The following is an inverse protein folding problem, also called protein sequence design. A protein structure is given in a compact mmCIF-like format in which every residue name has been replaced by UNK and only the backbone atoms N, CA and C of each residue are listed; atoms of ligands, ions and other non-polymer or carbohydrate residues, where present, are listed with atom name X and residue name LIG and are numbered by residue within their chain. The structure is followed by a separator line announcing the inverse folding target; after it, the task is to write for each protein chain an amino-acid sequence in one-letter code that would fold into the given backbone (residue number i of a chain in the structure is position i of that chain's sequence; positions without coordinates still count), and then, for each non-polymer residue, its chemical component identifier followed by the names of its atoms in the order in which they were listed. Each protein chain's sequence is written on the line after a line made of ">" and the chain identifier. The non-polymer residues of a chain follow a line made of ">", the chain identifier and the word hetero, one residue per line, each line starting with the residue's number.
data_IF_748499702323
#
_entry.id   IF_748499702323
#
_cell.length_a   1.000
_cell.length_b   1.000
_cell.length_c   1.000
_cell.angle_alpha   90.00
_cell.angle_beta   90.00
_cell.angle_gamma   90.00
#
_symmetry.space_group_name_H-M   'P 1'
#
loop_
_entity.id
_entity.type
_entity.pdbx_description
1 polymer ?
#
# COMPACT_ATOMS: atom_id res chain seq x y z
N UNK A 1 29.11 -42.13 8.32
CA UNK A 1 27.75 -42.16 8.23
C UNK A 1 27.25 -40.56 7.74
N UNK A 2 28.27 -39.44 7.46
CA UNK A 2 27.96 -38.65 6.82
C UNK A 2 27.42 -38.22 5.60
N UNK A 3 27.63 -39.47 4.48
CA UNK A 3 27.49 -39.08 3.48
C UNK A 3 25.75 -39.45 2.63
N UNK A 4 24.98 -39.44 3.71
CA UNK A 4 23.41 -39.44 3.16
C UNK A 4 22.87 -38.31 3.00
N UNK A 5 23.68 -37.09 4.17
CA UNK A 5 22.57 -35.87 3.36
C UNK A 5 22.80 -35.34 2.06
N UNK A 6 22.02 -34.77 1.83
CA UNK A 6 22.11 -33.79 0.24
C UNK A 6 22.02 -32.69 0.53
N UNK A 7 22.35 -31.44 -0.60
CA UNK A 7 22.18 -30.45 0.01
C UNK A 7 21.06 -29.22 0.21
N UNK A 8 20.12 -29.94 0.95
CA UNK A 8 19.10 -29.51 1.58
C UNK A 8 18.67 -29.73 3.18
N UNK A 9 19.89 -30.49 3.17
CA UNK A 9 19.72 -31.54 4.92
C UNK A 9 20.84 -30.61 5.37
N UNK A 10 21.86 -29.65 5.02
CA UNK A 10 23.13 -28.89 5.31
C UNK A 10 22.41 -27.55 6.02
N UNK A 11 21.28 -27.19 4.85
CA UNK A 11 21.00 -25.72 4.83
C UNK A 11 20.19 -25.44 5.96
N UNK A 12 20.23 -24.35 6.70
CA UNK A 12 19.73 -23.93 8.27
C UNK A 12 18.66 -22.86 7.52
N UNK A 13 17.66 -22.89 8.42
CA UNK A 13 16.74 -21.88 8.04
C UNK A 13 16.53 -21.16 9.25
N UNK A 14 17.54 -19.70 8.92
CA UNK A 14 17.64 -18.79 10.05
C UNK A 14 16.62 -17.83 9.42
N UNK A 15 15.46 -17.85 10.20
CA UNK A 15 14.79 -16.27 9.75
C UNK A 15 14.72 -15.65 11.15
N UNK A 16 15.21 -14.07 10.76
CA UNK A 16 14.80 -13.38 11.51
C UNK A 16 13.31 -13.10 11.57
N UNK A 17 12.88 -12.64 12.69
CA UNK A 17 11.31 -12.71 13.15
C UNK A 17 10.02 -11.70 12.16
N UNK A 18 9.47 -11.90 11.94
CA UNK A 18 9.18 -11.34 10.41
C UNK A 18 8.31 -10.01 11.22
N UNK A 19 9.33 -8.96 10.54
CA UNK A 19 9.47 -7.70 10.80
C UNK A 19 8.23 -6.93 10.30
N UNK A 20 7.01 -6.05 10.86
CA UNK A 20 6.15 -5.72 10.66
C UNK A 20 6.29 -4.30 10.33
N UNK A 21 6.86 -4.27 9.03
CA UNK A 21 6.96 -2.77 8.66
C UNK A 21 6.05 -1.34 8.52
N UNK A 22 5.10 -2.29 9.03
CA UNK A 22 3.44 -1.38 8.98
C UNK A 22 3.60 -0.75 10.55
N UNK A 23 4.19 -2.08 11.91
CA UNK A 23 3.60 -0.86 12.38
C UNK A 23 5.03 -0.35 13.37
N UNK A 24 6.41 -0.74 12.68
CA UNK A 24 7.27 -0.05 13.29
C UNK A 24 7.39 1.89 11.94
N UNK A 25 6.34 1.48 11.15
CA UNK A 25 5.98 2.97 10.37
C UNK A 25 5.20 4.06 11.44
N UNK A 26 4.12 3.07 11.81
CA UNK A 26 3.08 4.07 12.69
C UNK A 26 3.56 4.40 13.46
N UNK A 27 4.27 3.51 14.47
CA UNK A 27 5.01 4.14 15.78
C UNK A 27 5.62 5.23 15.85
N UNK A 28 6.52 5.66 14.55
CA UNK A 28 7.21 6.84 13.99
C UNK A 28 6.40 7.75 13.92
N UNK A 29 5.09 7.79 13.83
CA UNK A 29 4.31 9.10 13.03
C UNK A 29 4.31 9.66 14.06
N UNK A 30 4.74 10.92 14.00
CA UNK A 30 4.40 12.40 14.24
C UNK A 30 2.81 12.36 14.56
N UNK A 31 2.39 13.66 15.93
CA UNK A 31 0.48 13.67 15.71
C UNK A 31 -0.22 15.00 14.71
N UNK A 32 1.30 15.16 13.90
CA UNK A 32 0.71 16.23 12.97
C UNK A 32 0.20 15.70 11.44
N UNK A 33 1.59 14.60 11.51
CA UNK A 33 1.60 13.36 10.10
C UNK A 33 -0.09 12.43 10.52
N UNK A 34 -0.53 11.97 11.31
CA UNK A 34 -1.88 11.45 11.69
C UNK A 34 -2.94 12.08 11.58
N UNK A 35 -2.83 13.68 11.41
CA UNK A 35 -4.07 14.70 11.34
C UNK A 35 -3.78 15.19 9.66
N UNK A 36 -2.72 15.02 9.34
CA UNK A 36 -2.85 15.36 7.90
C UNK A 36 -3.26 13.80 7.02
N UNK A 37 -2.97 12.57 7.45
CA UNK A 37 -3.63 11.47 6.81
C UNK A 37 -5.08 11.64 6.67
N UNK A 38 -5.67 11.73 7.51
CA UNK A 38 -7.13 11.72 8.07
C UNK A 38 -7.68 13.11 7.40
N UNK A 39 -7.11 14.01 7.05
CA UNK A 39 -7.48 14.99 5.97
C UNK A 39 -7.85 14.49 4.64
N UNK A 40 -6.44 13.99 4.38
CA UNK A 40 -6.09 13.56 3.28
C UNK A 40 -7.51 12.40 2.83
N UNK A 41 -7.36 11.09 3.88
CA UNK A 41 -8.50 10.49 3.35
C UNK A 41 -9.75 11.13 3.25
N UNK A 42 -10.47 12.15 4.18
CA UNK A 42 -11.53 12.84 3.80
C UNK A 42 -11.38 13.56 3.16
N UNK A 43 -10.68 14.10 2.46
CA UNK A 43 -10.78 15.20 0.92
C UNK A 43 -10.49 14.24 -0.15
N UNK A 44 -10.00 13.29 0.04
CA UNK A 44 -10.11 12.19 -1.07
C UNK A 44 -11.31 11.35 -1.55
N UNK A 45 -12.62 11.13 -0.37
CA UNK A 45 -13.43 11.10 -0.53
C UNK A 45 -14.48 10.90 -1.55
N UNK A 46 -14.95 10.29 -2.06
CA UNK A 46 -16.30 10.56 -2.92
C UNK A 46 -17.21 11.23 -2.45
N UNK A 47 -18.12 10.80 -0.92
CA UNK A 47 -19.40 11.37 0.05
C UNK A 47 -18.41 12.90 0.25
N UNK A 48 -17.39 13.07 0.47
CA UNK A 48 -16.86 14.68 0.76
C UNK A 48 -17.25 15.42 -0.74
N UNK A 49 -16.63 15.15 -1.91
CA UNK A 49 -17.62 15.71 -2.69
C UNK A 49 -18.71 16.47 -3.25
N UNK A 50 -19.60 14.96 -2.44
CA UNK A 50 -20.97 15.52 -3.14
C UNK A 50 -21.33 16.08 -1.96
N UNK A 51 -20.70 15.99 -0.80
CA UNK A 51 -21.30 16.89 0.33
C UNK A 51 -21.31 18.49 0.46
N UNK A 52 -19.85 18.72 0.02
CA UNK A 52 -18.76 19.60 -0.56
C UNK A 52 -19.70 20.63 -1.87
N UNK A 53 -20.37 19.61 -2.56
CA UNK A 53 -20.84 20.61 -3.96
C UNK A 53 -22.51 20.77 -3.51
N UNK A 54 -22.71 19.82 -2.72
CA UNK A 54 -24.32 20.30 -1.73
C UNK A 54 -24.07 21.85 -1.14
N UNK A 55 -23.28 21.77 -0.64
CA UNK A 55 -23.08 23.26 0.84
C UNK A 55 -23.11 24.43 -0.86
N UNK A 56 -22.35 24.34 -1.65
CA UNK A 56 -22.40 25.24 -2.48
C UNK A 56 -23.18 25.74 -3.05
N UNK A 57 -23.98 24.64 -3.63
CA UNK A 57 -25.67 24.78 -4.02
C UNK A 57 -26.29 25.38 -3.35
N UNK A 58 -26.22 24.99 -2.31
CA UNK A 58 -27.25 25.75 -1.09
C UNK A 58 -26.92 27.23 -0.85
N UNK A 59 -25.77 27.47 -1.00
CA UNK A 59 -25.14 28.61 -0.24
C UNK A 59 -25.68 29.67 -1.43
N UNK A 60 -25.05 28.94 -2.70
CA UNK A 60 -25.58 30.08 -4.34
C UNK A 60 -26.98 30.35 -3.97
N UNK A 61 -27.58 29.02 -3.87
CA UNK A 61 -29.47 29.11 -4.11
C UNK A 61 -29.45 29.95 -2.95
N UNK A 62 -29.57 29.82 -1.57
CA UNK A 62 -29.97 30.94 -0.15
C UNK A 62 -29.64 32.37 -1.02
N UNK A 63 -28.13 32.67 -1.55
CA UNK A 63 -27.72 34.36 -2.08
C UNK A 63 -28.83 34.61 -3.43
N UNK A 64 -28.85 33.87 -4.20
CA UNK A 64 -29.57 34.13 -4.91
C UNK A 64 -31.19 34.61 -4.15
N UNK A 65 -31.76 33.61 -3.98
CA UNK A 65 -33.33 33.71 -3.28
C UNK A 65 -33.38 34.85 -2.41
N UNK A 66 -31.88 35.28 -1.55
CA UNK A 66 -31.74 36.35 -0.35
C UNK A 66 -32.24 38.05 -1.68
N UNK A 67 -31.26 37.73 -2.74
CA UNK A 67 -31.12 38.84 -3.88
C UNK A 67 -32.80 39.42 -4.55
N UNK A 68 -33.88 38.00 -5.04
CA UNK A 68 -34.80 38.12 -5.43
C UNK A 68 -35.86 38.20 -4.53
N UNK A 69 -35.76 38.13 -3.21
CA UNK A 69 -36.79 38.74 -2.20
C UNK A 69 -36.49 40.15 -2.05
N UNK A 70 -34.82 40.52 -1.67
CA UNK A 70 -34.85 42.29 -1.67
C UNK A 70 -34.89 42.89 -2.15
N UNK A 71 -35.32 42.45 -3.51
CA UNK A 71 -35.98 43.49 -4.98
C UNK A 71 -37.72 43.74 -4.41
N UNK A 72 -38.03 42.82 -3.58
CA UNK A 72 -39.45 43.44 -3.11
C UNK A 72 -39.72 43.81 -1.32
N UNK A 73 -38.99 43.63 -0.53
CA UNK A 73 -39.01 44.25 0.74
C UNK A 73 -37.67 44.91 1.35
N UNK A 74 -38.09 46.53 1.69
CA UNK A 74 -36.25 46.77 1.28
C UNK A 74 -35.58 47.14 2.83
N UNK A 75 -36.51 46.32 3.69
CA UNK A 75 -35.42 46.55 5.26
C UNK A 75 -35.65 45.60 5.74
N UNK A 76 -35.28 44.22 5.38
CA UNK A 76 -34.79 43.20 6.26
C UNK A 76 -33.72 42.08 5.78
N UNK A 77 -32.89 42.21 4.47
CA UNK A 77 -32.01 41.66 4.49
C UNK A 77 -30.91 42.09 3.27
N UNK A 78 -30.00 42.86 3.90
CA UNK A 78 -28.61 43.18 3.10
C UNK A 78 -28.17 42.15 2.52
N UNK A 79 -28.07 42.11 1.24
CA UNK A 79 -27.63 40.81 0.67
C UNK A 79 -26.08 40.76 1.10
N UNK A 80 -26.02 39.12 1.59
CA UNK A 80 -24.73 38.72 2.52
C UNK A 80 -23.65 38.58 0.91
N UNK A 81 -23.28 38.36 -0.04
CA UNK A 81 -23.03 37.93 -0.64
C UNK A 81 -23.43 38.23 -2.29
N UNK A 82 -23.39 39.54 -2.51
CA UNK A 82 -24.13 39.34 -4.13
C UNK A 82 -23.05 38.68 -5.38
N UNK A 83 -23.58 38.33 -6.59
CA UNK A 83 -23.10 38.26 -7.58
C UNK A 83 -22.19 39.65 -7.67
N UNK A 84 -20.65 38.82 -7.79
CA UNK A 84 -19.94 37.60 -8.30
C UNK A 84 -19.79 36.89 -6.91
N UNK A 85 -20.00 36.21 -5.51
CA UNK A 85 -19.82 35.76 -4.64
C UNK A 85 -18.21 35.53 -4.30
N UNK A 86 -18.15 37.20 -3.76
CA UNK A 86 -16.25 37.12 -3.33
C UNK A 86 -16.17 36.56 -2.07
N UNK A 87 -17.54 36.08 -1.12
CA UNK A 87 -16.60 35.47 -0.22
C UNK A 87 -16.57 34.07 -0.54
N UNK A 88 -17.45 33.54 -0.86
CA UNK A 88 -17.38 32.10 -1.59
C UNK A 88 -15.93 31.84 -2.65
N UNK A 89 -15.84 32.65 -3.26
CA UNK A 89 -14.29 32.82 -3.98
C UNK A 89 -12.92 32.96 -3.26
N UNK A 90 -13.91 33.89 -2.23
CA UNK A 90 -11.93 33.83 -0.77
C UNK A 90 -12.25 32.64 -0.58
N UNK A 91 -13.27 31.97 0.37
CA UNK A 91 -13.60 30.56 1.21
C UNK A 91 -12.34 29.29 0.34
N UNK A 92 -13.38 29.53 -1.28
CA UNK A 92 -12.52 28.33 -2.03
C UNK A 92 -11.12 28.37 -2.25
N UNK A 93 -10.79 29.38 -2.42
CA UNK A 93 -9.40 30.04 -2.78
C UNK A 93 -7.85 29.32 -1.76
N UNK A 94 -8.83 29.47 -0.64
CA UNK A 94 -8.18 29.47 0.62
C UNK A 94 -8.16 27.68 1.01
N UNK A 95 -9.63 26.73 0.71
CA UNK A 95 -9.22 25.78 0.74
C UNK A 95 -8.61 25.27 -0.22
N UNK A 96 -8.53 25.62 -1.54
CA UNK A 96 -7.43 24.93 -2.26
C UNK A 96 -6.24 24.81 -2.12
N UNK A 97 -5.81 26.21 -1.60
CA UNK A 97 -4.45 26.38 -1.08
C UNK A 97 -3.84 25.55 0.12
N UNK A 98 -4.82 25.55 1.02
CA UNK A 98 -4.16 24.06 2.13
C UNK A 98 -4.58 22.88 1.81
N UNK A 99 -5.39 22.40 0.92
CA UNK A 99 -5.43 21.27 0.48
C UNK A 99 -4.07 20.29 -0.47
N UNK A 100 -3.75 21.70 -1.37
CA UNK A 100 -2.88 20.73 -2.28
C UNK A 100 -1.67 20.34 -1.33
N UNK A 101 -0.87 21.20 -0.25
CA UNK A 101 -0.08 20.61 0.79
C UNK A 101 -0.19 19.59 1.36
N UNK A 102 -1.31 19.77 2.12
CA UNK A 102 -1.97 18.59 3.29
C UNK A 102 -2.19 17.44 1.72
N UNK A 103 -2.51 17.12 0.94
CA UNK A 103 -2.40 16.08 0.02
C UNK A 103 -1.37 15.21 -0.30
N UNK A 104 -0.39 16.91 -0.67
CA UNK A 104 0.92 16.34 -1.07
C UNK A 104 2.09 15.38 0.34
N UNK A 105 1.66 15.85 1.49
CA UNK A 105 2.27 15.40 2.68
C UNK A 105 1.72 14.13 2.65
N UNK A 106 0.34 14.10 2.77
CA UNK A 106 -0.19 12.29 2.81
C UNK A 106 0.55 11.45 1.70
N UNK A 107 0.71 11.92 0.41
CA UNK A 107 1.16 11.12 -0.73
C UNK A 107 2.65 11.02 -0.17
N UNK A 108 3.70 11.64 -0.21
CA UNK A 108 4.95 11.81 -0.02
C UNK A 108 4.93 10.37 1.39
N UNK A 109 3.80 10.60 2.44
CA UNK A 109 3.50 9.69 3.45
C UNK A 109 3.22 8.64 2.73
N UNK A 110 2.73 8.06 1.83
CA UNK A 110 2.46 6.90 1.33
C UNK A 110 3.55 6.32 0.49
N UNK A 111 3.52 7.18 -0.54
CA UNK A 111 5.43 6.94 -0.78
C UNK A 111 6.47 6.10 -0.38
N UNK A 112 6.69 6.66 0.89
CA UNK A 112 7.65 6.22 1.51
C UNK A 112 7.23 4.69 2.60
N UNK A 113 6.21 4.71 2.71
CA UNK A 113 5.68 3.13 3.52
C UNK A 113 5.72 2.52 1.82
N UNK A 114 5.58 2.64 0.76
CA UNK A 114 5.29 1.83 0.09
C UNK A 114 6.82 1.35 -0.56
N UNK A 115 7.61 2.40 -0.84
CA UNK A 115 8.79 2.53 -0.95
C UNK A 115 9.73 1.30 -0.24
N UNK A 116 9.55 1.29 1.41
CA UNK A 116 10.01 0.42 3.03
C UNK A 116 9.35 -1.15 1.90
N UNK A 117 8.36 -1.28 1.98
CA UNK A 117 7.41 -2.01 1.55
C UNK A 117 8.15 -2.90 0.51
N UNK A 118 8.63 -2.46 -0.60
CA UNK A 118 8.90 -2.83 -1.57
C UNK A 118 10.38 -3.64 -1.38
N UNK A 119 10.66 -2.77 -0.77
CA UNK A 119 12.51 -3.15 -0.09
C UNK A 119 12.43 -4.36 0.29
N UNK A 120 11.20 -4.73 1.28
CA UNK A 120 11.42 -5.79 2.39
C UNK A 120 10.49 -7.03 1.18
N UNK A 121 10.12 -6.94 0.59
CA UNK A 121 9.88 -7.40 -0.24
C UNK A 121 10.36 -8.30 -1.46
N UNK A 122 11.37 -7.49 -1.52
CA UNK A 122 12.64 -7.48 -2.52
C UNK A 122 13.36 -8.27 -1.63
N UNK A 123 13.89 -7.82 -0.72
CA UNK A 123 14.66 -9.25 0.05
C UNK A 123 14.37 -10.74 0.42
N UNK A 124 12.87 -10.75 0.57
CA UNK A 124 12.33 -11.40 0.89
C UNK A 124 12.29 -12.27 -0.57
N UNK A 125 12.34 -12.10 -1.72
CA UNK A 125 12.49 -12.63 -3.41
C UNK A 125 13.15 -12.96 -3.21
N UNK A 126 14.71 -12.21 -2.87
CA UNK A 126 16.00 -12.97 -3.20
C UNK A 126 16.31 -13.77 -2.53
N UNK A 127 15.98 -14.02 -1.13
CA UNK A 127 15.98 -15.37 0.09
C UNK A 127 15.10 -16.37 -0.57
N UNK A 128 13.94 -16.47 -1.16
CA UNK A 128 13.14 -17.66 -1.70
C UNK A 128 13.60 -17.90 -3.05
N UNK A 129 14.72 -17.01 -3.58
CA UNK A 129 15.21 -17.84 -4.89
C UNK A 129 16.80 -18.20 -4.57
N UNK A 130 17.62 -17.55 -3.46
CA UNK A 130 18.39 -19.14 -3.20
C UNK A 130 17.22 -20.23 -2.27
N UNK A 131 16.71 -19.98 -1.53
CA UNK A 131 15.55 -21.36 -0.54
C UNK A 131 15.56 -22.67 -2.19
N UNK A 132 14.84 -22.07 -3.16
CA UNK A 132 14.38 -22.67 -4.59
C UNK A 132 15.47 -23.15 -5.34
N UNK A 133 17.03 -22.50 -5.24
CA UNK A 133 17.82 -22.99 -5.77
C UNK A 133 18.41 -23.93 -4.75
N UNK A 134 18.57 -23.98 -3.47
CA UNK A 134 18.90 -25.43 -2.97
C UNK A 134 18.21 -26.49 -3.05
N UNK A 135 16.88 -26.20 -3.50
CA UNK A 135 15.68 -26.99 -3.30
C UNK A 135 16.00 -27.90 -4.80
N UNK A 136 16.46 -26.98 -5.56
CA UNK A 136 17.17 -27.36 -7.07
C UNK A 136 18.09 -28.40 -7.26
N UNK A 137 18.75 -27.81 -6.21
CA UNK A 137 20.66 -28.77 -6.15
C UNK A 137 20.02 -29.83 -5.56
N UNK A 138 19.47 -30.22 -4.44
CA UNK A 138 18.55 -31.20 -4.20
C UNK A 138 17.93 -32.31 -4.60
N UNK A 139 17.07 -31.85 -5.58
CA UNK A 139 16.19 -32.53 -6.50
C UNK A 139 17.35 -33.19 -7.31
N UNK A 140 18.31 -32.25 -7.93
CA UNK A 140 19.00 -33.13 -8.92
C UNK A 140 20.05 -34.00 -7.99
N UNK A 141 20.45 -34.06 -6.87
CA UNK A 141 21.14 -35.24 -5.97
C UNK A 141 20.50 -36.33 -5.83
N UNK A 142 19.08 -36.09 -5.51
CA UNK A 142 18.39 -37.20 -5.76
C UNK A 142 18.30 -37.82 -6.18
N UNK A 143 17.90 -37.57 -7.96
CA UNK A 143 17.56 -37.90 -9.34
C UNK A 143 19.20 -38.80 -9.41
N UNK A 144 20.40 -38.08 -9.15
CA UNK A 144 21.74 -38.46 -9.40
C UNK A 144 21.81 -40.12 -8.32
N UNK A 145 21.46 -40.08 -7.28
CA UNK A 145 20.94 -40.85 -6.44
C UNK A 145 20.57 -41.86 -6.37
N UNK A 146 19.13 -41.90 -7.04
CA UNK A 146 18.58 -42.88 -7.27
C UNK A 146 19.13 -43.42 -8.64
N UNK A 147 19.24 -43.07 -9.77
CA UNK A 147 19.98 -43.38 -10.94
C UNK A 147 21.24 -44.60 -10.72
N UNK A 148 21.94 -44.08 -9.62
CA UNK A 148 22.83 -45.32 -9.31
C UNK A 148 22.43 -46.37 -8.24
N UNK A 149 21.66 -46.66 -7.98
CA UNK A 149 20.58 -47.01 -7.11
C UNK A 149 20.15 -48.44 -7.93
N UNK A 150 19.79 -47.70 -9.22
CA UNK A 150 18.77 -48.02 -10.32
C UNK A 150 19.88 -49.33 -11.01
N UNK A 151 21.04 -48.87 -11.48
CA UNK A 151 22.04 -49.42 -12.01
C UNK A 151 22.88 -50.39 -10.98
N UNK A 152 23.12 -50.20 -9.83
CA UNK A 152 23.65 -51.04 -8.45
C UNK A 152 22.34 -52.28 -8.45
N UNK A 153 20.92 -52.20 -8.43
CA UNK A 153 20.25 -53.21 -8.55
C UNK A 153 19.98 -53.79 -10.38
N UNK A 154 20.17 -53.60 -11.22
CA UNK A 154 20.71 -54.02 -12.56
C UNK A 154 21.70 -54.84 -12.63
N UNK A 155 22.82 -54.35 -12.04
CA UNK A 155 24.29 -55.22 -12.02
C UNK A 155 23.96 -56.54 -10.87
N UNK A 156 23.62 -56.23 -9.79
CA UNK A 156 23.52 -57.52 -8.88
C UNK A 156 22.14 -58.34 -9.63
N UNK A 157 20.97 -58.10 -10.48
CA UNK A 157 20.25 -58.64 -11.49
C UNK A 157 21.25 -60.06 -12.56
N UNK A 158 21.67 -58.89 -12.88
CA UNK A 158 22.65 -59.80 -13.78
C UNK A 158 23.97 -60.79 -13.38
N UNK A 159 24.26 -60.55 -12.41
CA UNK A 159 25.10 -61.50 -11.44
C UNK A 159 24.13 -62.54 -10.81
N UNK A 160 23.04 -62.80 -10.62
CA UNK A 160 22.22 -63.42 -10.08
C UNK A 160 21.31 -64.27 -11.18
N UNK A 161 20.91 -63.57 -12.58
CA UNK A 161 21.29 -64.53 -13.49
C UNK A 161 22.03 -65.15 -13.71
N UNK A 162 23.46 -65.36 -13.72
CA UNK A 162 24.55 -65.70 -14.58
C UNK A 162 25.00 -67.49 -13.37
N UNK A 163 24.22 -67.49 -12.09
CA UNK A 163 24.71 -68.04 -11.16
C UNK A 163 23.27 -69.13 -11.40
#
# INVERSE_FOLDING_TARGET
>A
MDTLRGPAAIYKHEHAAVRNVNEEFQKKGTRGQRVADKVAQIVGSWPFIIFQSAIILIWMGANVYLVYMAGTNSDFFVSWDPYPFILLNLALSFQAAYTGPVVMMSQNRQNEKDRLMAEQDYEINKKAEVEIKIIMDHLVYQDAKINSLLDEIKTLKIVNDKN
#
